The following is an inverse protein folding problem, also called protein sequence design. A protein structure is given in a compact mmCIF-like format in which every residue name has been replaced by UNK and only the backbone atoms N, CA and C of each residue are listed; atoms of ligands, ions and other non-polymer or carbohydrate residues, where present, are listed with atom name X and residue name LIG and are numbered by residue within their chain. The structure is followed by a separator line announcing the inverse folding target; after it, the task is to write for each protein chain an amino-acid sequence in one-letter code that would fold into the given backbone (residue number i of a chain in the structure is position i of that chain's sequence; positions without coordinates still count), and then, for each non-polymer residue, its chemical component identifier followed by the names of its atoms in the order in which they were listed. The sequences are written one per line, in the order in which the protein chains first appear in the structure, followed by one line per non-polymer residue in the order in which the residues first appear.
data_IF_696351724079
#
_entry.id   IF_696351724079
#
_cell.length_a   1.000
_cell.length_b   1.000
_cell.length_c   1.000
_cell.angle_alpha   90.00
_cell.angle_beta   90.00
_cell.angle_gamma   90.00
#
_symmetry.space_group_name_H-M   'P 1'
#
loop_
_entity.id
_entity.type
_entity.pdbx_description
1 polymer ?
#
# COMPACT_ATOMS: atom_id res chain seq x y z
N UNK A 1 -23.47 1.54 -5.45
CA UNK A 1 -22.18 1.97 -5.45
C UNK A 1 -20.46 1.48 -5.59
N UNK A 2 -21.10 0.22 -5.61
CA UNK A 2 -19.38 -0.69 -6.12
C UNK A 2 -18.69 0.05 -7.77
N UNK A 3 -19.59 0.27 -8.64
CA UNK A 3 -19.25 1.04 -9.40
C UNK A 3 -18.26 1.89 -9.59
N UNK A 4 -18.95 2.70 -9.29
CA UNK A 4 -18.22 3.99 -8.34
C UNK A 4 -16.70 4.12 -7.77
N UNK A 5 -17.47 3.58 -6.52
CA UNK A 5 -15.47 3.46 -5.78
C UNK A 5 -14.82 2.61 -7.09
N UNK A 6 -14.58 1.56 -8.00
CA UNK A 6 -13.86 1.33 -8.41
C UNK A 6 -13.25 2.55 -9.58
N UNK A 7 -14.45 3.49 -10.06
CA UNK A 7 -14.00 4.47 -11.36
C UNK A 7 -13.06 5.02 -10.01
N UNK A 8 -13.75 5.71 -8.98
CA UNK A 8 -13.05 6.84 -8.38
C UNK A 8 -11.47 6.18 -8.04
N UNK A 9 -11.54 4.93 -7.65
CA UNK A 9 -9.91 4.06 -7.48
C UNK A 9 -9.01 4.11 -8.58
N UNK A 10 -9.91 3.81 -9.58
CA UNK A 10 -8.95 3.71 -11.23
C UNK A 10 -8.70 5.05 -11.40
N UNK A 11 -9.12 6.33 -10.72
CA UNK A 11 -9.09 7.71 -11.42
C UNK A 11 -7.69 7.68 -10.33
N UNK A 12 -8.07 7.99 -8.92
CA UNK A 12 -7.01 7.99 -7.81
C UNK A 12 -5.40 6.94 -7.94
N UNK A 13 -5.80 6.06 -9.07
CA UNK A 13 -4.61 5.09 -9.19
C UNK A 13 -3.96 5.87 -10.08
N UNK A 14 -4.69 6.28 -11.14
CA UNK A 14 -3.71 7.10 -12.42
C UNK A 14 -3.05 8.94 -11.46
N UNK A 15 -3.75 9.88 -10.74
CA UNK A 15 -3.76 10.33 -9.95
C UNK A 15 -2.20 10.42 -8.98
N UNK A 16 -2.25 9.34 -8.54
CA UNK A 16 -0.95 8.91 -7.83
C UNK A 16 0.44 8.57 -8.78
N UNK A 17 -0.15 8.00 -9.92
CA UNK A 17 0.99 7.72 -10.86
C UNK A 17 1.63 9.13 -11.61
N UNK A 18 1.29 9.87 -11.89
CA UNK A 18 1.09 11.09 -12.64
C UNK A 18 1.98 11.72 -11.00
N UNK A 19 1.72 11.61 -9.98
CA UNK A 19 2.41 12.08 -8.80
C UNK A 19 4.00 11.94 -8.56
N UNK A 20 3.91 10.32 -8.64
CA UNK A 20 4.88 9.69 -8.82
C UNK A 20 6.03 9.93 -9.45
N UNK A 21 5.32 10.18 -11.08
CA UNK A 21 6.11 10.48 -12.34
C UNK A 21 6.77 12.15 -12.26
N UNK A 22 6.23 13.33 -11.27
CA UNK A 22 6.81 14.47 -11.07
C UNK A 22 7.90 14.52 -10.19
N UNK A 23 7.61 13.38 -9.07
CA UNK A 23 9.02 13.18 -8.49
C UNK A 23 10.35 12.08 -8.98
N UNK A 24 10.13 11.86 -10.21
CA UNK A 24 11.11 11.01 -10.44
C UNK A 24 12.81 11.53 -10.73
N UNK A 25 13.54 11.02 -9.64
CA UNK A 25 15.02 11.75 -9.50
C UNK A 25 14.59 12.81 -8.57
N UNK A 26 14.00 12.75 -7.81
CA UNK A 26 13.63 14.27 -7.09
C UNK A 26 13.24 13.77 -5.68
N UNK A 27 13.16 12.28 -5.61
CA UNK A 27 13.15 12.23 -4.20
C UNK A 27 14.09 12.04 -3.55
N UNK A 28 14.44 12.96 -2.15
CA UNK A 28 15.77 13.02 -1.29
C UNK A 28 15.26 12.65 0.44
N UNK A 29 14.62 11.79 0.56
CA UNK A 29 14.14 11.12 1.86
C UNK A 29 14.62 10.24 2.22
N UNK A 30 14.64 9.23 3.59
CA UNK A 30 14.76 7.68 4.13
C UNK A 30 12.99 6.81 3.67
N UNK A 31 12.79 6.35 3.27
CA UNK A 31 11.32 5.30 2.94
C UNK A 31 11.58 4.23 4.18
N UNK A 32 10.38 4.44 4.82
CA UNK A 32 9.98 3.32 6.06
C UNK A 32 8.52 2.31 5.02
N UNK A 33 9.69 0.96 4.76
CA UNK A 33 8.24 -0.28 4.38
C UNK A 33 8.17 -0.60 5.24
N UNK A 34 6.42 -1.61 5.17
CA UNK A 34 5.92 -2.63 5.94
C UNK A 34 4.85 -3.11 5.01
N UNK A 35 4.34 -4.51 5.22
CA UNK A 35 3.22 -5.01 4.27
C UNK A 35 1.92 -4.67 5.54
N UNK A 36 1.01 -4.13 5.23
CA UNK A 36 -0.38 -3.66 5.74
C UNK A 36 -1.30 -5.51 5.61
N UNK A 37 -0.79 -6.18 6.29
CA UNK A 37 -1.82 -7.37 6.85
C UNK A 37 -3.65 -7.39 6.54
N UNK A 38 -4.14 -7.80 5.58
CA UNK A 38 -5.60 -7.82 5.72
C UNK A 38 -6.17 -9.34 4.74
N UNK A 39 -7.59 -8.80 4.62
CA UNK A 39 -8.07 -10.49 4.22
C UNK A 39 -8.99 -10.49 3.06
N UNK A 40 -9.28 -11.04 2.45
CA UNK A 40 -10.16 -11.08 1.08
C UNK A 40 -10.91 -11.90 1.30
N UNK A 41 -12.62 -11.78 1.37
CA UNK A 41 -13.76 -13.09 1.58
C UNK A 41 -13.68 -13.58 2.48
N UNK A 42 -12.48 -13.99 3.18
CA UNK A 42 -12.48 -14.47 4.48
C UNK A 42 -10.91 -14.79 5.20
N UNK A 43 -11.07 -14.71 6.58
CA UNK A 43 -9.98 -14.87 7.32
C UNK A 43 -8.95 -15.82 6.54
N UNK A 44 -9.18 -16.71 6.07
CA UNK A 44 -7.96 -17.88 5.20
C UNK A 44 -7.71 -17.08 4.13
N UNK A 45 -8.33 -16.18 3.34
CA UNK A 45 -7.91 -15.49 2.23
C UNK A 45 -6.92 -14.01 2.56
N UNK A 46 -5.51 -14.92 2.51
CA UNK A 46 -5.04 -13.30 3.18
C UNK A 46 -4.43 -12.54 2.40
N UNK A 47 -4.15 -11.27 2.94
CA UNK A 47 -4.18 -9.99 1.57
C UNK A 47 -2.38 -9.23 2.23
N UNK A 48 -1.75 -9.05 2.18
CA UNK A 48 -0.68 -8.54 2.56
C UNK A 48 -0.95 -6.96 1.32
N UNK A 49 -0.55 -5.71 1.78
CA UNK A 49 -0.63 -4.52 0.95
C UNK A 49 0.90 -4.31 1.35
N UNK A 50 2.20 -4.29 0.45
CA UNK A 50 3.15 -3.60 0.79
C UNK A 50 3.16 -1.76 0.59
N UNK A 51 3.31 -1.30 1.28
CA UNK A 51 3.03 0.31 1.64
C UNK A 51 4.64 0.97 1.76
N UNK A 52 5.33 1.60 0.74
CA UNK A 52 6.35 2.66 1.05
C UNK A 52 5.82 3.84 1.11
N UNK A 53 6.44 4.38 2.60
CA UNK A 53 5.87 5.81 2.93
C UNK A 53 7.12 6.55 3.20
N UNK A 54 7.39 8.03 2.64
CA UNK A 54 8.43 9.13 3.01
C UNK A 54 8.65 9.16 5.04
N UNK A 55 9.89 9.19 5.36
CA UNK A 55 10.02 9.12 6.68
C UNK A 55 9.28 10.38 7.26
N UNK A 56 9.72 11.64 6.39
CA UNK A 56 9.82 12.77 7.00
C UNK A 56 8.49 13.47 6.10
N UNK A 57 7.79 13.06 4.72
CA UNK A 57 7.07 13.67 4.05
C UNK A 57 5.49 12.98 4.65
N UNK A 58 6.42 12.17 5.15
CA UNK A 58 4.72 10.99 5.31
C UNK A 58 3.96 10.42 4.10
N UNK A 59 4.44 10.73 2.88
CA UNK A 59 2.98 10.62 1.28
C UNK A 59 3.85 9.46 1.19
N UNK A 60 2.52 8.66 0.71
CA UNK A 60 2.27 7.28 0.44
C UNK A 60 2.79 6.95 -1.23
N UNK A 61 4.05 6.19 -1.33
CA UNK A 61 4.64 6.35 -2.82
C UNK A 61 4.13 4.96 -3.20
N UNK A 62 3.40 4.50 -2.67
CA UNK A 62 2.47 3.64 -3.41
C UNK A 62 2.25 1.95 -2.93
N UNK A 63 1.20 1.23 -3.07
CA UNK A 63 0.92 -0.09 -2.55
C UNK A 63 1.11 -1.11 -3.85
N UNK A 64 1.45 -2.21 -3.53
CA UNK A 64 1.49 -3.31 -3.89
C UNK A 64 0.96 -4.86 -3.28
N UNK A 65 0.03 -5.73 -3.85
CA UNK A 65 -0.47 -6.96 -3.19
C UNK A 65 0.71 -8.05 -3.05
N UNK A 66 0.72 -8.59 -2.26
CA UNK A 66 1.22 -10.28 -1.98
C UNK A 66 -0.13 -10.59 -1.28
N UNK A 67 -0.45 -11.84 -2.74
CA UNK A 67 -1.24 -12.68 -1.57
C UNK A 67 -0.93 -13.81 -1.53
N UNK A 68 -1.37 -14.17 -0.33
CA UNK A 68 -0.62 -15.51 0.58
C UNK A 68 -1.70 -16.38 1.40
N UNK A 69 -1.71 -17.39 1.76
CA UNK A 69 -1.84 -17.90 2.65
C UNK A 69 -1.54 -18.24 3.82
N UNK A 70 -2.51 -18.47 5.46
CA UNK A 70 -1.95 -18.86 6.46
C UNK A 70 -0.94 -20.28 6.32
N UNK A 71 0.36 -19.78 6.51
CA UNK A 71 1.37 -21.13 7.10
C UNK A 71 0.61 -21.87 8.20
N UNK A 72 1.00 -23.47 8.09
CA UNK A 72 0.08 -24.39 9.28
C UNK A 72 -0.90 -25.24 9.20
N UNK A 73 -1.13 -26.11 10.00
CA UNK A 73 -2.13 -27.20 9.89
C UNK A 73 -3.33 -26.54 10.15
N UNK A 74 -3.92 -26.97 9.41
CA UNK A 74 -5.55 -26.85 8.96
C UNK A 74 -6.14 -27.58 9.91
N UNK A 75 -7.06 -27.21 10.89
CA UNK A 75 -8.02 -27.89 11.78
C UNK A 75 -8.62 -28.57 10.64
N UNK A 76 -9.46 -29.61 11.52
CA UNK A 76 -10.15 -30.51 10.79
C UNK A 76 -11.17 -29.65 10.50
N UNK A 77 -11.84 -28.93 11.13
CA UNK A 77 -13.08 -28.40 10.26
C UNK A 77 -12.74 -27.05 9.59
N UNK A 78 -11.73 -26.75 9.05
CA UNK A 78 -11.23 -25.63 7.94
C UNK A 78 -10.78 -26.65 6.93
N UNK A 79 -10.36 -28.47 7.12
CA UNK A 79 -10.32 -29.09 5.84
C UNK A 79 -11.40 -29.64 4.44
N UNK A 80 -12.78 -29.66 5.55
CA UNK A 80 -13.81 -29.43 4.92
C UNK A 80 -14.79 -28.84 4.14
N UNK A 81 -13.93 -27.61 3.32
CA UNK A 81 -14.06 -26.96 3.02
C UNK A 81 -14.66 -27.18 1.38
N UNK A 82 -15.70 -26.62 0.50
CA UNK A 82 -16.33 -27.12 -0.80
C UNK A 82 -15.93 -26.17 -1.52
N UNK A 83 -15.05 -25.27 -1.57
CA UNK A 83 -14.29 -24.01 -2.32
C UNK A 83 -13.39 -24.02 -2.56
N UNK A 84 -12.93 -23.44 -3.70
CA UNK A 84 -11.56 -23.15 -4.46
C UNK A 84 -11.05 -22.47 -3.46
N UNK A 85 -9.44 -22.60 -3.13
CA UNK A 85 -8.68 -21.74 -2.40
C UNK A 85 -7.67 -21.18 -3.80
N UNK A 86 -7.56 -19.65 -2.90
CA UNK A 86 -6.35 -19.08 -3.80
C UNK A 86 -5.12 -19.55 -4.24
N UNK A 87 -4.44 -19.80 -5.41
CA UNK A 87 -3.19 -20.29 -5.99
C UNK A 87 -2.24 -19.68 -4.71
N UNK A 88 -1.46 -20.49 -4.26
CA UNK A 88 -0.60 -20.48 -3.91
C UNK A 88 0.95 -19.41 -4.28
N UNK A 89 1.27 -18.22 -3.99
CA UNK A 89 1.75 -17.27 -5.03
C UNK A 89 3.33 -17.67 -4.10
N UNK A 90 4.60 -18.56 -4.75
CA UNK A 90 5.27 -18.30 -4.40
C UNK A 90 5.87 -17.21 -4.16
N UNK A 91 6.91 -16.91 -2.73
CA UNK A 91 7.11 -15.59 -2.89
C UNK A 91 6.73 -14.59 -2.81
N UNK A 92 5.38 -14.61 -2.71
CA UNK A 92 4.58 -13.14 -2.35
C UNK A 92 5.21 -11.99 -2.32
N UNK A 93 5.71 -12.05 -1.24
CA UNK A 93 6.04 -10.98 -0.19
C UNK A 93 7.18 -10.39 -0.94
N UNK A 94 8.46 -11.27 -1.40
CA UNK A 94 9.38 -11.14 -2.29
C UNK A 94 9.56 -10.30 -3.34
N UNK A 95 8.31 -11.20 -4.15
CA UNK A 95 7.70 -10.09 -4.63
C UNK A 95 7.24 -8.92 -5.39
N UNK A 96 6.60 -8.57 -4.33
CA UNK A 96 5.99 -7.05 -3.98
C UNK A 96 6.79 -6.27 -3.20
N UNK A 97 7.58 -6.56 -2.64
CA UNK A 97 8.53 -5.64 -1.94
C UNK A 97 9.42 -5.30 -3.32
N UNK A 98 9.52 -5.95 -4.18
CA UNK A 98 10.62 -6.06 -5.39
C UNK A 98 9.60 -5.06 -6.66
N UNK A 99 8.51 -5.15 -7.25
CA UNK A 99 7.53 -4.37 -7.21
C UNK A 99 7.81 -2.87 -6.95
N UNK A 100 7.52 -2.61 -5.62
CA UNK A 100 7.57 -1.62 -4.80
C UNK A 100 9.05 -0.76 -4.62
N UNK A 101 10.13 -1.26 -4.96
CA UNK A 101 11.26 -0.99 -5.06
C UNK A 101 11.70 -0.59 -6.06
N UNK A 102 11.21 -1.07 -7.61
CA UNK A 102 11.08 -0.50 -8.71
C UNK A 102 10.64 0.94 -8.74
N UNK A 103 9.78 1.17 -8.12
CA UNK A 103 8.87 2.28 -7.86
C UNK A 103 10.14 3.21 -7.15
N UNK A 104 10.28 3.01 -5.92
CA UNK A 104 11.56 3.98 -5.38
C UNK A 104 12.81 4.45 -5.75
N UNK A 105 13.41 3.35 -6.72
CA UNK A 105 14.56 3.09 -7.69
C UNK A 105 14.11 4.56 -8.43
N UNK A 106 12.66 4.50 -8.99
CA UNK A 106 12.88 5.82 -10.07
C UNK A 106 12.71 6.97 -9.34
N UNK A 107 12.20 7.22 -8.21
CA UNK A 107 12.39 8.27 -7.81
C UNK A 107 13.28 8.54 -6.82
N UNK A 108 14.51 7.85 -6.19
CA UNK A 108 15.51 8.30 -5.98
C UNK A 108 16.80 7.17 -6.57
N UNK A 109 16.75 7.44 -8.10
CA UNK A 109 18.08 6.71 -8.31
C UNK A 109 19.63 6.50 -7.62
N UNK A 110 20.04 7.75 -7.13
CA UNK A 110 21.35 7.33 -6.83
C UNK A 110 21.18 6.46 -5.48
N UNK A 111 20.16 5.98 -5.39
CA UNK A 111 20.47 5.37 -3.64
C UNK A 111 19.44 6.22 -2.44
N UNK A 112 19.10 5.17 -1.49
CA UNK A 112 18.04 5.79 -0.57
C UNK A 112 18.48 4.82 0.66
N UNK A 113 17.98 5.37 1.69
CA UNK A 113 17.76 4.56 2.89
C UNK A 113 16.35 3.88 2.99
N UNK A 114 16.35 2.64 3.43
CA UNK A 114 14.59 2.01 3.90
C UNK A 114 14.94 1.15 5.18
N UNK A 115 13.89 1.85 5.54
CA UNK A 115 13.66 1.49 7.16
C UNK A 115 12.58 0.33 6.92
N UNK A 116 12.77 -0.65 7.71
CA UNK A 116 11.37 -2.01 7.71
C UNK A 116 11.82 -2.63 9.19
N UNK A 117 10.48 -3.35 9.25
CA UNK A 117 10.47 -4.86 10.10
C UNK A 117 11.56 -5.43 9.94
N UNK A 118 11.89 -6.49 10.83
CA UNK A 118 12.72 -7.72 10.76
C UNK A 118 11.68 -8.90 9.96
N UNK A 119 11.14 -8.99 8.64
CA UNK A 119 11.20 -9.95 7.66
C UNK A 119 12.10 -9.99 6.70
N UNK A 120 12.21 -11.89 6.84
CA UNK A 120 13.02 -12.54 6.08
C UNK A 120 13.07 -12.09 4.43
N UNK A 121 11.63 -11.88 3.82
CA UNK A 121 11.39 -11.30 2.70
C UNK A 121 11.55 -9.89 2.34
N UNK A 122 11.78 -9.53 3.28
CA UNK A 122 12.63 -8.09 2.90
C UNK A 122 14.10 -7.36 2.63
N UNK A 123 14.81 -8.53 3.60
CA UNK A 123 16.41 -8.92 3.36
C UNK A 123 16.45 -9.30 1.91
N UNK A 124 15.82 -10.17 1.74
CA UNK A 124 16.26 -10.83 0.21
C UNK A 124 15.74 -10.45 -0.74
N UNK A 125 14.65 -9.20 -0.69
CA UNK A 125 14.22 -8.64 -1.96
C UNK A 125 15.20 -7.55 -1.79
N UNK A 126 16.08 -6.83 -0.90
CA UNK A 126 16.59 -5.49 -1.56
C UNK A 126 18.36 -6.18 -1.62
N UNK A 127 18.61 -7.54 -0.62
CA UNK A 127 20.22 -8.08 -1.25
C UNK A 127 20.77 -7.82 -2.31
N UNK A 128 20.11 -7.91 -3.41
CA UNK A 128 21.04 -7.64 -4.40
C UNK A 128 21.48 -6.23 -5.04
N UNK A 129 20.43 -5.18 -4.22
CA UNK A 129 20.92 -3.75 -4.87
C UNK A 129 21.77 -2.65 -4.01
N UNK A 130 23.06 -2.48 -4.10
CA UNK A 130 23.95 -1.88 -3.35
C UNK A 130 23.54 -0.47 -2.97
N UNK A 131 22.27 0.20 -3.74
CA UNK A 131 22.52 1.51 -3.71
C UNK A 131 21.06 1.53 -2.36
N UNK A 132 20.82 0.12 -1.82
CA UNK A 132 19.73 0.04 -0.69
C UNK A 132 20.15 0.48 0.49
N UNK A 133 20.53 1.20 1.11
CA UNK A 133 20.68 1.06 2.95
C UNK A 133 19.44 0.53 3.43
N UNK A 134 19.46 -0.97 3.43
CA UNK A 134 18.45 -1.68 4.23
C UNK A 134 18.59 -1.68 5.66
N UNK A 135 18.12 -0.55 6.47
CA UNK A 135 17.90 -0.38 7.95
C UNK A 135 16.53 -1.03 8.49
N UNK A 136 17.19 -1.89 9.40
CA UNK A 136 16.25 -3.11 10.28
C UNK A 136 16.12 -2.96 11.95
N UNK A 137 15.00 -2.54 11.68
CA UNK A 137 13.86 -2.19 12.92
C UNK A 137 13.44 -3.38 13.76
N UNK A 138 13.87 -4.68 14.54
CA UNK A 138 12.68 -5.62 14.56
C UNK A 138 11.50 -4.88 15.42
N UNK A 139 10.60 -5.81 15.90
CA UNK A 139 9.67 -5.41 16.92
C UNK A 139 10.23 -6.09 18.54
N UNK A 140 10.66 -5.03 19.39
CA UNK A 140 10.82 -5.18 20.77
C UNK A 140 10.16 -6.07 21.35
N UNK A 141 10.51 -6.66 22.41
CA UNK A 141 9.80 -6.88 23.56
C UNK A 141 8.51 -5.72 24.14
N UNK A 142 7.80 -5.56 24.12
CA UNK A 142 7.38 -4.26 25.42
C UNK A 142 6.41 -4.79 26.24
N UNK A 143 6.51 -4.00 27.26
CA UNK A 143 5.60 -4.30 28.99
C UNK A 143 6.67 -4.03 29.75
N UNK A 144 6.10 -4.24 30.86
CA UNK A 144 7.25 -4.45 32.18
C UNK A 144 8.39 -4.99 32.22
N UNK A 145 8.84 -6.02 31.68
CA UNK A 145 9.83 -6.46 31.18
C UNK A 145 10.75 -6.39 29.82
N UNK A 146 10.53 -5.16 28.95
CA UNK A 146 10.68 -4.89 27.91
C UNK A 146 11.55 -3.60 27.85
N UNK A 147 12.15 -3.95 26.89
CA UNK A 147 13.10 -3.25 26.15
C UNK A 147 12.63 -1.88 25.73
N UNK A 148 12.77 -0.77 26.47
CA UNK A 148 11.87 1.09 26.74
C UNK A 148 12.62 1.17 25.36
N UNK A 149 13.93 1.13 25.60
CA UNK A 149 14.74 2.28 24.44
C UNK A 149 14.74 1.68 23.07
N UNK A 150 14.78 0.31 22.82
CA UNK A 150 14.34 -0.03 21.82
C UNK A 150 13.62 -0.11 20.92
N UNK A 151 12.05 0.07 21.59
CA UNK A 151 10.68 0.33 21.02
C UNK A 151 10.63 1.71 21.07
N UNK A 152 10.78 3.14 21.73
CA UNK A 152 11.30 4.43 21.11
C UNK A 152 11.96 4.37 19.77
N UNK A 153 12.97 3.54 19.95
CA UNK A 153 13.62 4.25 18.43
C UNK A 153 13.12 3.45 17.54
N UNK A 154 12.20 1.74 17.42
CA UNK A 154 11.87 1.33 16.92
C UNK A 154 10.66 2.13 16.06
N UNK A 155 9.27 2.73 17.20
CA UNK A 155 8.42 3.40 16.58
C UNK A 155 8.82 4.93 16.36
N UNK A 156 9.89 5.16 16.40
CA UNK A 156 10.38 6.61 15.79
C UNK A 156 10.62 6.35 13.87
N UNK A 157 11.46 4.90 14.36
CA UNK A 157 11.70 4.71 12.39
C UNK A 157 10.59 4.10 11.78
N UNK A 158 9.41 3.21 12.44
CA UNK A 158 8.34 3.37 11.71
C UNK A 158 7.28 4.21 11.36
N UNK A 159 7.59 5.01 12.22
CA UNK A 159 6.26 5.96 12.65
C UNK A 159 5.15 6.66 11.39
N UNK A 160 5.88 6.44 10.46
CA UNK A 160 5.01 7.15 9.49
C UNK A 160 4.28 5.73 8.73
N UNK A 161 5.11 4.46 8.34
CA UNK A 161 4.11 3.55 8.21
C UNK A 161 3.22 3.17 9.02
N UNK A 162 3.82 2.76 10.59
CA UNK A 162 2.45 2.47 11.01
C UNK A 162 1.37 3.40 11.22
N UNK A 163 1.40 4.77 11.09
CA UNK A 163 0.16 6.06 11.12
C UNK A 163 -0.38 5.69 9.79
N UNK A 164 0.16 5.05 8.73
CA UNK A 164 -0.45 5.06 7.55
C UNK A 164 -1.67 3.76 8.15
N UNK A 165 -0.83 2.86 8.49
CA UNK A 165 -1.86 1.12 8.85
C UNK A 165 -2.65 1.44 10.12
N UNK A 166 -2.81 2.58 10.82
CA UNK A 166 -3.80 3.08 11.77
C UNK A 166 -4.82 3.28 10.89
N UNK A 167 -4.69 4.26 10.22
CA UNK A 167 -5.55 5.38 9.30
C UNK A 167 -6.54 4.54 8.33
N UNK A 168 -5.93 3.23 7.63
CA UNK A 168 -6.32 2.49 6.84
C UNK A 168 -7.23 1.41 7.99
N UNK A 169 -6.91 1.23 9.13
CA UNK A 169 -8.11 0.76 10.25
C UNK A 169 -9.12 1.29 10.77
N UNK A 170 -8.83 2.51 11.05
CA UNK A 170 -9.79 3.29 11.00
C UNK A 170 -10.71 3.60 10.26
N UNK A 171 -10.42 4.32 8.94
CA UNK A 171 -11.04 4.98 8.04
C UNK A 171 -11.76 3.91 6.88
N UNK A 172 -11.37 2.38 7.20
CA UNK A 172 -11.42 1.67 6.08
C UNK A 172 -12.37 0.24 6.92
N UNK A 173 -13.36 0.28 7.19
CA UNK A 173 -13.93 -0.92 8.23
C UNK A 173 -13.85 -2.63 7.72
N UNK A 174 -13.53 -2.30 6.16
CA UNK A 174 -13.03 -4.20 6.08
C UNK A 174 -11.78 -4.06 6.77
N UNK A 175 -10.85 -3.31 6.68
CA UNK A 175 -8.90 -3.61 7.53
C UNK A 175 -9.53 -3.53 9.18
N UNK A 176 -10.53 -3.41 10.08
CA UNK A 176 -10.70 -3.69 11.26
C UNK A 176 -10.13 -5.31 11.66
N UNK A 177 -9.03 -5.29 12.59
CA UNK A 177 -8.70 -6.18 13.53
C UNK A 177 -10.73 -6.93 13.65
N UNK A 178 -10.39 -8.18 13.24
CA UNK A 178 -11.61 -9.14 13.28
C UNK A 178 -12.65 -9.07 12.76
N UNK A 179 -12.50 -7.87 11.34
CA UNK A 179 -13.61 -7.39 11.34
C UNK A 179 -14.46 -8.67 10.56
N UNK A 180 -15.91 -8.51 10.54
CA UNK A 180 -16.98 -9.15 9.76
C UNK A 180 -17.04 -9.15 8.38
N UNK A 181 -16.56 -7.85 7.94
CA UNK A 181 -17.35 -6.78 6.77
C UNK A 181 -16.26 -7.11 5.81
N UNK A 182 -15.13 -8.12 5.47
CA UNK A 182 -14.38 -8.68 4.12
C UNK A 182 -14.44 -7.69 2.90
N UNK A 183 -13.30 -7.80 2.77
CA UNK A 183 -13.29 -6.82 1.24
C UNK A 183 -13.77 -8.20 0.39
N UNK A 184 -14.86 -8.10 -0.42
CA UNK A 184 -15.10 -9.65 -1.30
C UNK A 184 -14.11 -9.91 -2.62
N UNK A 185 -13.55 -8.79 -2.90
CA UNK A 185 -12.77 -8.97 -4.04
C UNK A 185 -11.33 -8.31 -3.84
N UNK A 186 -9.90 -8.53 -4.41
CA UNK A 186 -9.03 -7.73 -3.84
C UNK A 186 -8.85 -6.75 -4.82
N UNK A 187 -8.94 -6.62 -5.78
CA UNK A 187 -8.89 -5.79 -6.47
C UNK A 187 -10.17 -4.64 -6.02
N UNK A 188 -11.21 -4.73 -5.30
CA UNK A 188 -11.94 -3.64 -4.25
C UNK A 188 -11.09 -2.83 -3.36
N UNK A 189 -10.26 -4.11 -2.68
CA UNK A 189 -9.40 -3.67 -1.89
C UNK A 189 -8.49 -2.57 -2.60
N UNK A 190 -7.97 -2.80 -3.45
CA UNK A 190 -6.71 -2.34 -3.94
C UNK A 190 -7.09 -0.95 -4.96
N UNK A 191 -8.48 -0.92 -5.34
CA UNK A 191 -8.84 0.57 -5.48
C UNK A 191 -9.40 1.24 -4.67
N UNK A 192 -9.22 1.00 -3.38
CA UNK A 192 -10.08 1.49 -2.47
C UNK A 192 -8.23 2.08 -1.29
N UNK A 193 -7.31 1.52 -1.48
CA UNK A 193 -5.85 1.56 -0.82
C UNK A 193 -5.60 2.94 -2.13
N UNK A 194 -5.84 2.99 -3.36
CA UNK A 194 -5.60 4.29 -4.10
C UNK A 194 -6.29 5.26 -3.68
N UNK A 195 -7.74 5.34 -3.50
CA UNK A 195 -8.15 6.78 -2.92
C UNK A 195 -7.88 6.79 -1.49
N UNK A 196 -7.55 6.07 -0.71
CA UNK A 196 -6.54 6.26 0.43
C UNK A 196 -5.40 7.00 0.18
N UNK A 197 -4.42 6.42 -0.49
CA UNK A 197 -3.33 7.17 -0.91
C UNK A 197 -3.57 8.72 -1.33
N UNK A 198 -4.35 8.69 -2.22
CA UNK A 198 -4.59 10.20 -2.58
C UNK A 198 -5.25 10.98 -1.63
N UNK A 199 -6.08 10.88 -1.36
CA UNK A 199 -6.68 11.23 0.10
C UNK A 199 -5.74 11.52 1.05
N UNK A 200 -4.77 10.29 1.40
CA UNK A 200 -3.71 10.80 2.63
C UNK A 200 -2.58 11.62 2.34
N UNK A 201 -2.44 11.51 0.44
CA UNK A 201 -0.87 12.30 -0.02
C UNK A 201 -1.86 13.96 -0.16
N UNK A 202 -3.06 13.93 -0.57
CA UNK A 202 -3.13 15.94 -0.94
C UNK A 202 -4.41 16.31 -0.40
N UNK A 203 -5.24 15.22 0.42
CA UNK A 203 -6.92 16.22 1.11
C UNK A 203 -6.61 16.24 2.73
N UNK A 204 -6.02 15.06 3.00
CA UNK A 204 -5.43 14.94 4.55
C UNK A 204 -4.13 15.30 5.27
N UNK A 205 -4.35 16.58 6.27
CA UNK A 205 -3.46 16.59 6.89
C UNK A 205 -2.38 16.33 7.52
N UNK A 206 -0.87 15.97 7.60
CA UNK A 206 -0.36 15.92 8.29
C UNK A 206 -0.37 14.99 9.81
N UNK A 207 -0.85 15.93 10.55
CA UNK A 207 -1.27 16.38 11.98
C UNK A 207 -2.78 16.86 12.28
N UNK A 208 -3.82 16.39 12.96
CA UNK A 208 -4.94 17.20 13.20
C UNK A 208 -4.76 17.57 14.33
N UNK A 209 -3.73 17.97 15.29
CA UNK A 209 -3.66 18.65 16.10
C UNK A 209 -3.11 19.42 16.17
N UNK A 210 -2.23 20.25 14.92
CA UNK A 210 -1.79 21.32 14.38
C UNK A 210 -2.93 22.11 13.42
N UNK A 211 -2.73 23.26 13.91
CA UNK A 211 -3.15 24.09 13.10
C UNK A 211 -3.13 24.03 11.47
N UNK A 212 -2.34 24.26 11.27
CA UNK A 212 -1.44 24.09 9.69
C UNK A 212 -1.84 23.57 8.76
N UNK A 213 -2.80 23.42 7.63
CA UNK A 213 -3.17 22.85 6.66
C UNK A 213 -2.37 21.89 5.80
N UNK A 214 -0.93 21.36 6.40
CA UNK A 214 0.14 20.62 5.77
C UNK A 214 -0.05 19.16 5.21
N UNK A 215 -0.54 19.23 4.32
CA UNK A 215 -0.42 17.72 3.56
C UNK A 215 0.73 17.05 3.13
N UNK A 216 1.26 15.76 3.20
CA UNK A 216 1.95 15.40 2.65
C UNK A 216 2.71 15.40 1.09
N UNK A 217 1.91 15.77 0.10
CA UNK A 217 1.90 16.07 -0.72
C UNK A 217 2.99 17.61 -0.79
N UNK A 218 2.04 18.58 -0.55
CA UNK A 218 2.78 19.93 0.43
C UNK A 218 4.10 19.95 0.42
N UNK A 219 4.58 18.99 0.96
CA UNK A 219 5.96 18.87 1.86
C UNK A 219 6.96 18.47 0.80
N UNK A 220 6.52 17.95 -0.37
CA UNK A 220 7.28 17.47 -1.06
C UNK A 220 6.96 18.45 -2.93
N UNK A 221 6.36 19.79 -2.35
CA UNK A 221 6.12 21.00 -3.88
C UNK A 221 5.09 20.44 -4.93
N UNK A 222 4.64 19.15 -4.17
CA UNK A 222 3.34 18.95 -5.37
C UNK A 222 2.54 19.70 -5.65
N UNK A 223 2.01 20.72 -4.44
CA UNK A 223 1.02 21.23 -4.28
C UNK A 223 1.25 22.83 -3.41
N UNK A 224 1.14 23.29 -3.81
CA UNK A 224 1.03 24.84 -2.66
C UNK A 224 -0.16 24.38 -1.80
N UNK A 225 -1.36 24.24 -1.64
CA UNK A 225 -1.99 23.85 -0.75
C UNK A 225 -2.88 22.67 -0.58
N UNK A 226 -3.63 22.46 0.40
CA UNK A 226 -4.67 21.26 0.81
C UNK A 226 -5.28 20.89 -0.65
N UNK A 227 -5.68 20.00 -0.67
CA UNK A 227 -6.68 19.85 -1.57
C UNK A 227 -8.34 19.36 -1.27
N UNK A 228 -9.43 19.97 -2.08
CA UNK A 228 -10.83 19.33 -1.90
C UNK A 228 -11.04 17.80 -2.41
N UNK A 229 -11.99 16.90 -2.37
CA UNK A 229 -12.46 16.04 -3.93
C UNK A 229 -12.52 16.70 -5.13
N UNK A 230 -12.70 18.04 -5.00
CA UNK A 230 -13.07 19.20 -6.15
C UNK A 230 -11.97 18.86 -7.22
N UNK A 231 -10.65 19.67 -6.39
CA UNK A 231 -9.23 19.26 -7.03
C UNK A 231 -8.73 18.09 -7.36
N UNK A 232 -9.40 16.91 -6.86
CA UNK A 232 -8.88 15.32 -7.29
C UNK A 232 -9.55 14.89 -8.09
N UNK A 233 -11.08 15.99 -8.23
CA UNK A 233 -11.54 15.09 -9.43
C UNK A 233 -11.81 16.23 -10.67
N UNK A 234 -11.20 17.29 -10.56
CA UNK A 234 -11.35 18.53 -11.33
C UNK A 234 -10.78 18.27 -12.95
N UNK A 235 -9.64 17.03 -12.88
CA UNK A 235 -9.27 16.91 -14.17
C UNK A 235 -9.62 15.84 -14.86
N UNK A 236 -9.87 14.86 -15.62
CA UNK A 236 -9.89 13.66 -16.48
C UNK A 236 -8.35 12.82 -16.75
N UNK A 237 -8.26 11.77 -16.20
CA UNK A 237 -7.01 11.29 -16.72
C UNK A 237 -7.26 10.12 -17.51
N UNK A 238 -6.25 9.98 -18.27
CA UNK A 238 -6.17 8.36 -19.31
C UNK A 238 -5.16 8.00 -19.12
N UNK A 239 -5.20 6.48 -18.63
CA UNK A 239 -4.24 5.31 -19.05
C UNK A 239 -3.30 5.13 -19.81
N UNK A 240 -3.67 5.60 -21.43
CA UNK A 240 -3.04 5.47 -22.45
C UNK A 240 -1.97 6.55 -22.58
N UNK A 241 -1.96 7.66 -21.03
CA UNK A 241 -1.24 8.58 -21.54
C UNK A 241 -0.11 8.79 -20.31
N UNK A 242 -0.46 8.13 -18.80
CA UNK A 242 -0.04 7.89 -18.08
C UNK A 242 1.03 6.43 -17.81
N UNK A 243 2.02 6.19 -17.41
CA UNK A 243 2.44 5.34 -17.18
C UNK A 243 2.56 4.56 -15.83
N UNK A 244 1.82 2.99 -15.87
CA UNK A 244 1.86 2.33 -14.44
C UNK A 244 3.01 1.92 -14.49
N UNK A 245 3.15 1.22 -13.35
CA UNK A 245 4.05 -0.04 -12.62
C UNK A 245 3.16 -0.97 -13.03
N UNK A 246 4.02 -2.01 -13.29
CA UNK A 246 3.38 -3.44 -13.65
C UNK A 246 2.10 -3.77 -12.50
N UNK A 247 2.83 -3.64 -11.45
CA UNK A 247 1.54 -4.25 -10.55
C UNK A 247 0.32 -3.54 -10.28
N UNK A 248 0.27 -1.64 -10.59
CA UNK A 248 -1.10 -1.09 -10.69
C UNK A 248 -1.73 -1.11 -12.47
N UNK A 249 -0.84 -1.73 -13.27
CA UNK A 249 -1.50 -2.37 -14.68
C UNK A 249 -2.50 -2.91 -14.31
N UNK A 250 -2.32 -3.97 -13.71
CA UNK A 250 -2.96 -5.02 -13.24
C UNK A 250 -4.28 -4.68 -12.14
N UNK A 251 -3.95 -4.04 -11.78
CA UNK A 251 -5.12 -3.50 -10.10
C UNK A 251 -6.48 -2.58 -11.30
N UNK A 252 -5.85 -2.03 -12.22
CA UNK A 252 -6.41 -1.18 -13.03
C UNK A 252 -7.27 -1.75 -14.17
N UNK A 253 -6.95 -3.02 -14.74
CA UNK A 253 -7.75 -3.52 -15.58
C UNK A 253 -8.32 -5.04 -14.73
N UNK A 254 -8.37 -4.55 -13.57
CA UNK A 254 -9.39 -5.80 -12.78
C UNK A 254 -8.17 -7.20 -12.56
N UNK A 255 -7.00 -7.47 -12.96
CA UNK A 255 -6.47 -8.34 -13.06
C UNK A 255 -5.83 -9.71 -12.01
N UNK A 256 -6.18 -8.82 -10.70
CA UNK A 256 -6.27 -9.48 -9.38
C UNK A 256 -7.50 -10.53 -9.06
N UNK A 257 -7.37 -11.69 -9.16
CA UNK A 257 -8.49 -12.66 -9.21
C UNK A 257 -8.52 -13.35 -7.87
N UNK A 258 -9.60 -13.52 -7.09
CA UNK A 258 -10.15 -13.69 -5.94
C UNK A 258 -10.96 -15.12 -6.02
N UNK A 259 -10.39 -16.37 -6.11
CA UNK A 259 -10.21 -17.26 -6.45
C UNK A 259 -12.26 -17.73 -5.79
N UNK A 260 -12.32 -17.64 -4.52
CA UNK A 260 -13.56 -18.03 -3.59
C UNK A 260 -14.66 -17.24 -4.50
N UNK A 261 -14.25 -16.29 -4.85
CA UNK A 261 -15.49 -15.44 -6.23
C UNK A 261 -15.35 -15.55 -7.51
N UNK A 262 -14.25 -15.72 -8.08
CA UNK A 262 -14.39 -16.28 -9.23
C UNK A 262 -13.84 -15.10 -10.49
N UNK A 263 -14.13 -15.09 -11.06
CA UNK A 263 -13.98 -14.08 -12.74
C UNK A 263 -14.06 -12.50 -12.15
N UNK A 264 -13.22 -11.81 -12.17
CA UNK A 264 -13.46 -10.20 -12.39
C UNK A 264 -14.54 -9.96 -13.60
N UNK A 265 -15.13 -9.05 -13.66
CA UNK A 265 -15.27 -8.01 -14.50
C UNK A 265 -14.14 -7.23 -15.27
N UNK A 266 -13.44 -7.23 -16.17
CA UNK A 266 -12.26 -6.82 -16.22
C UNK A 266 -12.39 -5.17 -16.89
N UNK A 267 -11.81 -4.64 -16.85
CA UNK A 267 -11.76 -3.14 -17.33
C UNK A 267 -11.02 -2.97 -18.31
N UNK A 268 -11.55 -3.28 -19.76
CA UNK A 268 -11.00 -2.76 -21.32
C UNK A 268 -11.71 -1.98 -22.16
N UNK A 269 -12.15 -0.87 -21.53
CA UNK A 269 -12.73 0.18 -22.11
C UNK A 269 -11.81 0.82 -22.44
N UNK A 270 -11.43 1.71 -23.68
CA UNK A 270 -10.00 2.18 -23.84
C UNK A 270 -10.61 4.02 -24.09
N UNK A 271 -12.42 4.35 -24.24
CA UNK A 271 -12.66 5.47 -23.80
C UNK A 271 -13.46 5.96 -23.24
N UNK A 272 -14.08 4.90 -22.17
CA UNK A 272 -14.78 4.77 -21.19
C UNK A 272 -14.33 5.12 -19.32
N UNK A 273 -13.61 6.28 -19.26
CA UNK A 273 -12.87 6.45 -18.21
C UNK A 273 -13.74 7.39 -17.69
#
# INVERSE_FOLDING_TARGET
MTRLAARLGRHALLLQAEALSALEGAVDEPFVFDHFETFVFSQEDRLGIGTPVGMESWFVYGFDPAPHRLAGRRSARRRRRKRPLPKVVPRAFIRSTRRVLQILNRLAPAGFQLNSDDKPDYRTATAADSRIDHRIHPNPLRGPAGDRAAAVERDRAMFSVDLLHKLLRHSQAHHGRETIAFGRRANAILERMALMAVWRNFVKRVSERRSDPITPAMKLGLTERCWSWGDVLSRRRFPGRIELPEGWDRIYRRGWITPAVGRNTTHELRHAF
#
